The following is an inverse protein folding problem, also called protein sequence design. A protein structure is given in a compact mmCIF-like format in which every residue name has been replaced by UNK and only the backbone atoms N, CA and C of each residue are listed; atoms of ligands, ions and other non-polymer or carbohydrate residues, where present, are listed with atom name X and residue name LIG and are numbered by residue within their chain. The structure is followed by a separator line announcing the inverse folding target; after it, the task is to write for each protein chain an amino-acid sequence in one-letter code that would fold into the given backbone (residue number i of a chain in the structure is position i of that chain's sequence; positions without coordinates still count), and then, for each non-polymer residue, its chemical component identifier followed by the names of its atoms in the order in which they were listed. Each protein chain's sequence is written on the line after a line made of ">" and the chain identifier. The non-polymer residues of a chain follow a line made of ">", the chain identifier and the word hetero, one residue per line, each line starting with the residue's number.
data_IF_611403934300
#
_entry.id   IF_611403934300
#
_cell.length_a   1.000
_cell.length_b   1.000
_cell.length_c   1.000
_cell.angle_alpha   90.00
_cell.angle_beta   90.00
_cell.angle_gamma   90.00
#
_symmetry.space_group_name_H-M   'P 1'
#
loop_
_entity.id
_entity.type
_entity.pdbx_description
1 polymer ?
#
# COMPACT_ATOMS: atom_id res chain seq x y z
N UNK A 1 9.69 17.56 -68.36
CA UNK A 1 9.31 16.43 -68.50
C UNK A 1 9.46 15.83 -66.76
N UNK A 2 10.22 16.61 -65.88
CA UNK A 2 10.06 15.35 -64.37
C UNK A 2 8.90 15.57 -63.74
N UNK A 3 7.67 16.68 -63.98
CA UNK A 3 6.35 16.78 -63.11
C UNK A 3 5.46 15.52 -63.51
N UNK A 4 5.16 15.38 -64.85
CA UNK A 4 4.65 13.60 -65.28
C UNK A 4 4.79 12.52 -65.32
N UNK A 5 6.44 12.31 -64.59
CA UNK A 5 6.96 10.91 -63.82
C UNK A 5 6.67 10.84 -62.23
N UNK A 6 6.37 11.72 -61.81
CA UNK A 6 6.31 11.73 -60.07
C UNK A 6 4.19 11.55 -59.86
N UNK A 7 3.63 12.48 -61.06
CA UNK A 7 2.45 12.21 -60.83
C UNK A 7 1.58 10.39 -61.25
N UNK A 8 2.69 10.02 -62.07
CA UNK A 8 2.47 8.35 -62.36
C UNK A 8 3.23 7.69 -61.34
N UNK A 9 4.10 8.27 -60.98
CA UNK A 9 4.52 6.92 -59.69
C UNK A 9 3.57 7.44 -58.30
N UNK A 10 3.22 8.51 -58.06
CA UNK A 10 2.06 8.27 -57.09
C UNK A 10 0.61 7.20 -57.17
N UNK A 11 0.15 7.38 -58.67
CA UNK A 11 -0.93 7.16 -58.68
C UNK A 11 -0.96 5.09 -58.98
N UNK A 12 0.56 4.77 -59.50
CA UNK A 12 0.76 3.62 -58.86
C UNK A 12 1.26 3.18 -57.67
N UNK A 13 1.74 3.85 -56.68
CA UNK A 13 1.61 3.25 -55.29
C UNK A 13 0.44 3.58 -54.84
N UNK A 14 -0.55 4.13 -55.50
CA UNK A 14 -1.79 4.24 -54.38
C UNK A 14 -2.82 3.37 -55.07
N UNK A 15 -2.77 2.56 -56.64
CA UNK A 15 -2.98 1.53 -56.94
C UNK A 15 -2.57 0.13 -56.65
N UNK A 16 -1.18 0.16 -56.32
CA UNK A 16 -0.81 -1.11 -54.98
C UNK A 16 -1.03 -1.31 -53.89
N UNK A 17 -1.44 0.08 -53.45
CA UNK A 17 -1.75 -0.07 -51.77
C UNK A 17 -3.53 -0.20 -51.87
N UNK A 18 -4.30 -0.48 -52.86
CA UNK A 18 -5.86 -0.42 -52.94
C UNK A 18 -5.71 -2.32 -53.28
N UNK A 19 -4.73 -2.60 -53.87
CA UNK A 19 -4.67 -4.24 -54.35
C UNK A 19 -4.40 -4.86 -53.21
N UNK A 20 -3.33 -4.55 -52.26
CA UNK A 20 -2.73 -5.34 -51.28
C UNK A 20 -4.23 -5.24 -50.22
N UNK A 21 -5.36 -4.27 -49.74
CA UNK A 21 -6.02 -4.27 -49.50
C UNK A 21 -7.40 -5.67 -49.72
N UNK A 22 -7.46 -5.29 -50.87
CA UNK A 22 -8.18 -6.40 -51.88
C UNK A 22 -7.84 -7.97 -51.32
N UNK A 23 -6.60 -8.33 -51.33
CA UNK A 23 -5.77 -9.70 -51.18
C UNK A 23 -6.18 -10.06 -50.19
N UNK A 24 -6.67 -9.55 -48.91
CA UNK A 24 -7.08 -9.75 -46.98
C UNK A 24 -8.59 -10.61 -47.39
N UNK A 25 -8.62 -10.82 -48.60
CA UNK A 25 -10.47 -11.56 -48.33
C UNK A 25 -10.59 -12.47 -49.58
N UNK A 26 -10.62 -13.55 -48.72
CA UNK A 26 -10.73 -15.17 -49.21
C UNK A 26 -9.12 -15.90 -49.24
N UNK A 27 -8.61 -16.40 -48.18
CA UNK A 27 -8.21 -17.65 -48.22
C UNK A 27 -7.77 -17.39 -46.56
N UNK A 28 -8.60 -18.07 -45.58
CA UNK A 28 -9.58 -19.54 -45.75
C UNK A 28 -10.48 -19.94 -44.89
N UNK A 29 -11.60 -20.67 -45.31
CA UNK A 29 -12.40 -20.59 -44.61
C UNK A 29 -12.47 -21.50 -43.11
N UNK A 30 -11.99 -20.48 -42.20
CA UNK A 30 -11.88 -20.93 -41.05
C UNK A 30 -13.13 -20.78 -39.95
N UNK A 31 -14.04 -21.88 -39.41
CA UNK A 31 -14.88 -21.65 -38.49
C UNK A 31 -14.51 -20.66 -37.33
N UNK A 32 -14.17 -19.43 -37.33
CA UNK A 32 -12.80 -19.27 -36.03
C UNK A 32 -13.37 -17.20 -36.47
N UNK A 33 -13.94 -16.80 -34.90
CA UNK A 33 -13.69 -15.34 -35.04
C UNK A 33 -12.77 -14.50 -36.00
N UNK A 34 -12.81 -13.59 -36.35
CA UNK A 34 -12.26 -12.43 -37.47
C UNK A 34 -10.90 -11.88 -36.55
N UNK A 35 -10.84 -12.13 -35.41
CA UNK A 35 -10.07 -11.08 -34.43
C UNK A 35 -9.29 -12.37 -33.97
N UNK A 36 -9.11 -13.74 -33.85
CA UNK A 36 -8.65 -14.63 -33.38
C UNK A 36 -8.01 -14.95 -34.85
N UNK A 37 -8.18 -14.97 -35.92
CA UNK A 37 -7.85 -15.28 -37.40
C UNK A 37 -6.67 -14.12 -37.58
N UNK A 38 -6.74 -12.93 -37.07
CA UNK A 38 -5.73 -11.94 -37.05
C UNK A 38 -4.48 -12.39 -36.23
N UNK A 39 -4.73 -12.80 -35.13
CA UNK A 39 -4.14 -12.90 -33.59
C UNK A 39 -3.27 -14.54 -34.47
N UNK A 40 -3.67 -15.47 -34.94
CA UNK A 40 -3.38 -16.37 -35.15
C UNK A 40 -2.29 -16.50 -36.27
N UNK A 41 -2.83 -15.10 -37.08
CA UNK A 41 -1.39 -15.30 -38.49
C UNK A 41 -0.62 -14.99 -38.01
N UNK A 42 -0.57 -13.42 -37.42
CA UNK A 42 0.90 -12.56 -36.57
C UNK A 42 1.58 -14.12 -35.81
N UNK A 43 0.92 -14.52 -35.22
CA UNK A 43 1.35 -15.47 -34.19
C UNK A 43 2.38 -16.65 -34.86
N UNK A 44 2.00 -17.14 -35.82
CA UNK A 44 2.28 -18.05 -37.00
C UNK A 44 3.42 -17.32 -37.69
N UNK A 45 3.16 -16.20 -38.14
CA UNK A 45 4.60 -15.19 -38.93
C UNK A 45 5.73 -15.17 -37.90
N UNK A 46 5.56 -14.88 -36.80
CA UNK A 46 6.51 -15.17 -35.40
C UNK A 46 6.62 -16.08 -34.94
N UNK A 47 6.58 -17.61 -35.69
CA UNK A 47 6.83 -18.96 -35.25
C UNK A 47 6.18 -19.30 -33.85
N UNK A 48 5.41 -18.82 -33.22
CA UNK A 48 4.62 -18.90 -31.83
C UNK A 48 3.53 -19.92 -32.01
N UNK A 49 3.08 -20.48 -33.16
CA UNK A 49 2.49 -21.75 -33.51
C UNK A 49 2.77 -22.23 -34.87
N UNK A 50 2.31 -23.37 -34.51
CA UNK A 50 2.82 -24.21 -35.86
C UNK A 50 1.76 -24.15 -36.80
N UNK A 51 2.03 -23.79 -38.34
CA UNK A 51 1.11 -24.16 -39.08
C UNK A 51 0.39 -25.46 -39.53
N UNK A 52 0.92 -26.54 -39.34
CA UNK A 52 0.46 -27.91 -39.42
C UNK A 52 -0.10 -28.57 -38.46
N UNK A 53 -0.57 -27.82 -37.26
CA UNK A 53 -0.76 -28.46 -35.83
C UNK A 53 -2.97 -28.68 -36.50
N UNK A 54 -2.66 -30.02 -35.99
CA UNK A 54 -3.70 -30.97 -36.09
C UNK A 54 -4.99 -30.15 -35.25
N UNK A 55 -6.01 -29.89 -35.47
CA UNK A 55 -7.37 -29.69 -34.79
C UNK A 55 -7.35 -31.16 -33.46
N UNK A 56 -7.20 -30.30 -32.56
CA UNK A 56 -7.56 -31.45 -31.18
C UNK A 56 -8.65 -32.09 -31.22
N UNK A 57 -9.03 -33.57 -31.40
CA UNK A 57 -10.21 -34.62 -31.39
C UNK A 57 -10.52 -34.56 -29.86
N UNK A 58 -11.11 -33.37 -29.49
CA UNK A 58 -11.62 -33.37 -28.14
C UNK A 58 -12.88 -34.65 -27.68
N UNK A 59 -12.44 -35.88 -27.53
CA UNK A 59 -13.27 -37.04 -27.13
C UNK A 59 -14.08 -36.81 -25.92
N UNK A 60 -15.49 -36.22 -25.67
CA UNK A 60 -16.21 -36.30 -24.31
C UNK A 60 -15.19 -36.93 -23.51
N UNK A 61 -15.66 -36.27 -22.20
CA UNK A 61 -14.73 -37.27 -21.17
C UNK A 61 -15.81 -38.22 -20.73
N UNK A 62 -15.26 -39.61 -20.22
CA UNK A 62 -15.82 -40.45 -19.57
C UNK A 62 -17.04 -39.63 -18.57
N UNK A 63 -18.42 -40.43 -19.03
CA UNK A 63 -19.72 -39.95 -18.53
C UNK A 63 -19.19 -40.04 -16.53
N UNK A 64 -19.60 -39.29 -15.78
CA UNK A 64 -19.49 -39.50 -14.12
C UNK A 64 -20.06 -40.99 -13.88
N UNK A 65 -18.90 -41.36 -12.62
CA UNK A 65 -19.23 -42.76 -12.36
C UNK A 65 -19.93 -42.42 -11.67
N UNK A 66 -21.32 -43.16 -11.72
CA UNK A 66 -22.57 -42.52 -10.97
C UNK A 66 -22.90 -43.48 -10.08
N UNK A 67 -23.41 -43.75 -8.71
CA UNK A 67 -23.48 -45.14 -8.42
C UNK A 67 -25.05 -45.65 -8.87
N UNK A 68 -25.21 -47.34 -9.01
CA UNK A 68 -26.82 -47.38 -9.55
C UNK A 68 -27.48 -47.37 -8.79
N UNK A 69 -27.75 -46.73 -7.48
CA UNK A 69 -28.82 -46.43 -7.06
C UNK A 69 -28.57 -45.01 -6.55
N UNK A 70 -29.48 -43.46 -7.30
CA UNK A 70 -29.05 -42.35 -7.35
C UNK A 70 -30.05 -42.07 -5.89
N UNK A 71 -30.90 -42.97 -5.33
CA UNK A 71 -32.08 -42.89 -4.20
C UNK A 71 -31.40 -43.23 -2.96
N UNK A 72 -30.05 -43.79 -3.05
CA UNK A 72 -29.44 -44.52 -1.54
C UNK A 72 -28.04 -43.62 -0.86
N UNK A 73 -27.99 -42.26 -1.70
CA UNK A 73 -26.94 -41.29 -1.14
C UNK A 73 -27.78 -40.86 -0.04
N UNK A 74 -26.52 -41.12 1.01
CA UNK A 74 -26.89 -40.13 2.60
C UNK A 74 -27.35 -38.92 2.51
N UNK A 75 -28.10 -38.53 3.27
CA UNK A 75 -28.56 -37.44 3.25
C UNK A 75 -27.21 -36.29 3.46
N UNK A 76 -27.17 -35.39 3.03
CA UNK A 76 -25.68 -34.61 2.96
C UNK A 76 -26.08 -34.23 4.57
N UNK A 77 -24.73 -33.74 5.27
CA UNK A 77 -24.26 -34.00 6.34
C UNK A 77 -24.70 -32.16 6.48
N UNK A 78 -25.78 -31.95 7.12
CA UNK A 78 -25.97 -30.60 8.34
C UNK A 78 -25.27 -29.83 9.01
N UNK A 79 -24.47 -30.62 9.34
CA UNK A 79 -23.32 -30.60 10.92
C UNK A 79 -21.70 -30.38 10.06
N UNK A 80 -21.83 -29.00 9.67
CA UNK A 80 -20.29 -28.45 9.17
C UNK A 80 -19.72 -28.67 10.48
N UNK A 81 -18.59 -29.12 10.50
CA UNK A 81 -17.83 -29.46 11.41
C UNK A 81 -17.34 -28.01 11.42
N UNK A 82 -17.45 -27.84 13.28
CA UNK A 82 -17.02 -26.04 13.43
C UNK A 82 -18.12 -25.26 13.89
N UNK A 83 -19.62 -25.31 13.28
CA UNK A 83 -20.55 -24.40 13.05
C UNK A 83 -21.18 -24.13 15.00
N UNK A 84 -21.59 -25.06 15.16
CA UNK A 84 -21.46 -25.37 16.99
C UNK A 84 -20.62 -25.98 17.69
N UNK A 85 -19.45 -25.98 17.52
CA UNK A 85 -18.49 -26.29 18.62
C UNK A 85 -18.34 -24.69 19.37
N UNK A 86 -18.29 -25.11 20.40
CA UNK A 86 -17.90 -24.07 21.73
C UNK A 86 -16.99 -23.55 21.34
N UNK A 87 -15.69 -24.36 20.71
CA UNK A 87 -14.50 -23.57 20.50
C UNK A 87 -13.89 -23.13 19.77
N UNK A 88 -14.72 -23.32 18.45
CA UNK A 88 -14.77 -22.37 17.29
C UNK A 88 -14.97 -21.26 17.67
N UNK A 89 -14.09 -20.18 16.77
CA UNK A 89 -14.51 -18.76 17.09
C UNK A 89 -15.48 -18.41 16.57
N UNK A 90 -16.56 -17.64 17.19
CA UNK A 90 -17.82 -17.25 16.81
C UNK A 90 -17.57 -15.92 15.47
N UNK A 91 -17.59 -15.92 14.18
CA UNK A 91 -17.54 -14.58 14.19
C UNK A 91 -18.51 -13.54 14.58
N UNK A 92 -17.52 -13.37 15.06
CA UNK A 92 -18.11 -11.73 16.35
C UNK A 92 -18.61 -10.73 15.05
N UNK A 93 -20.33 -11.22 14.32
CA UNK A 93 -20.62 -10.23 13.06
C UNK A 93 -19.80 -8.55 13.78
N UNK A 94 -19.10 -8.25 12.64
CA UNK A 94 -18.68 -7.10 12.50
C UNK A 94 -20.20 -5.91 12.94
N UNK A 95 -20.43 -5.38 14.06
CA UNK A 95 -21.34 -4.39 14.00
C UNK A 95 -21.28 -3.69 12.90
N UNK A 96 -20.31 -3.22 13.23
CA UNK A 96 -19.93 -1.60 11.14
C UNK A 96 -19.66 -2.92 10.25
N UNK A 97 -19.57 -4.34 9.75
CA UNK A 97 -19.58 -4.23 8.88
C UNK A 97 -21.68 -4.58 8.62
N UNK A 98 -22.31 -5.31 9.42
CA UNK A 98 -23.79 -5.00 9.12
C UNK A 98 -24.16 -3.86 8.95
N UNK A 99 -23.83 -2.54 9.65
CA UNK A 99 -24.07 -1.37 9.54
C UNK A 99 -24.06 -0.88 8.15
N UNK A 100 -22.46 -1.07 7.72
CA UNK A 100 -22.32 -0.92 6.65
C UNK A 100 -22.99 -1.34 5.05
N UNK A 101 -23.12 -2.80 5.66
CA UNK A 101 -23.99 -3.32 4.71
C UNK A 101 -25.33 -2.80 4.26
N UNK A 102 -26.11 -2.47 5.85
CA UNK A 102 -27.83 -1.95 5.84
C UNK A 102 -27.73 -0.44 4.88
N UNK A 103 -26.49 0.37 5.31
CA UNK A 103 -26.12 1.40 4.40
C UNK A 103 -26.13 1.69 2.88
N UNK A 104 -25.25 0.55 2.62
CA UNK A 104 -25.41 0.09 1.01
C UNK A 104 -26.31 -0.40 0.16
N UNK A 105 -27.08 -1.41 1.33
CA UNK A 105 -28.05 -2.35 0.23
C UNK A 105 -29.46 -1.26 0.29
N UNK A 106 -29.72 0.06 1.23
CA UNK A 106 -30.68 1.33 0.91
C UNK A 106 -29.88 1.90 -0.42
N UNK A 107 -28.94 2.27 -0.92
CA UNK A 107 -28.20 3.02 -1.43
C UNK A 107 -28.80 2.71 -2.75
N UNK A 108 -29.49 3.59 -3.26
CA UNK A 108 -30.15 4.09 -4.69
C UNK A 108 -31.65 3.05 -4.92
N UNK A 109 -32.14 2.97 -3.73
CA UNK A 109 -33.66 2.91 -3.69
C UNK A 109 -34.73 3.91 -3.85
N UNK A 110 -35.69 4.41 -4.47
CA UNK A 110 -36.64 6.15 -4.05
C UNK A 110 -36.78 6.37 -2.82
N UNK A 111 -36.31 7.06 -2.61
CA UNK A 111 -36.80 7.19 -1.29
C UNK A 111 -36.01 7.09 0.03
N UNK A 112 -35.03 6.23 -0.52
CA UNK A 112 -33.21 6.03 0.56
C UNK A 112 -32.75 7.33 0.81
N UNK A 113 -32.42 7.26 2.09
CA UNK A 113 -31.24 8.78 2.36
C UNK A 113 -30.28 8.41 1.79
N UNK A 114 -29.79 7.50 0.55
CA UNK A 114 -28.87 7.60 -0.02
C UNK A 114 -29.31 7.83 -2.11
N UNK A 115 -30.52 7.93 -2.18
CA UNK A 115 -31.33 8.20 -3.45
C UNK A 115 -30.47 9.51 -4.37
N UNK A 116 -30.70 10.30 -3.26
CA UNK A 116 -30.18 11.77 -4.11
C UNK A 116 -28.82 11.65 -4.54
N UNK A 117 -28.40 12.36 -5.74
CA UNK A 117 -27.13 12.25 -6.06
C UNK A 117 -26.35 13.81 -5.34
N UNK A 118 -25.15 13.23 -4.74
CA UNK A 118 -24.05 14.36 -3.97
C UNK A 118 -24.33 15.60 -4.48
N UNK A 119 -24.36 16.62 -3.63
CA UNK A 119 -24.39 17.95 -4.16
C UNK A 119 -22.71 18.22 -4.32
N UNK A 120 -22.34 19.43 -5.34
CA UNK A 120 -21.78 19.60 -5.16
C UNK A 120 -20.74 19.74 -4.22
N UNK A 121 -21.25 20.57 -3.33
CA UNK A 121 -20.66 20.55 -1.47
C UNK A 121 -19.95 19.35 -1.12
N UNK A 122 -20.76 18.47 -1.49
CA UNK A 122 -20.70 17.05 -0.30
C UNK A 122 -19.37 16.32 -1.34
N UNK A 123 -19.51 16.45 -2.67
CA UNK A 123 -18.12 15.66 -3.57
C UNK A 123 -17.15 16.42 -3.39
N UNK A 124 -16.67 17.63 -2.63
CA UNK A 124 -15.64 18.04 -2.46
C UNK A 124 -14.93 17.42 -1.12
N UNK A 125 -15.31 16.48 -0.75
CA UNK A 125 -14.99 15.84 0.41
C UNK A 125 -15.47 16.29 1.75
N UNK A 126 -16.08 14.77 2.34
CA UNK A 126 -16.58 15.11 4.08
C UNK A 126 -15.01 15.84 4.92
N UNK A 127 -15.46 16.58 5.61
CA UNK A 127 -14.34 16.91 6.98
C UNK A 127 -14.53 16.14 7.60
N UNK A 128 -13.61 14.83 7.26
CA UNK A 128 -13.52 13.59 8.45
C UNK A 128 -12.81 13.89 9.38
N UNK A 129 -13.89 15.03 10.45
CA UNK A 129 -13.87 15.45 12.29
C UNK A 129 -13.72 13.81 13.00
N UNK A 130 -12.79 13.06 12.96
CA UNK A 130 -12.39 12.26 14.08
C UNK A 130 -12.72 10.95 13.83
N UNK A 131 -12.29 10.16 12.90
CA UNK A 131 -11.79 8.92 12.47
C UNK A 131 -11.11 7.94 13.77
N UNK A 132 -10.61 8.82 14.91
CA UNK A 132 -10.04 8.15 16.31
C UNK A 132 -10.56 8.82 17.11
N UNK A 133 -11.76 9.22 17.02
CA UNK A 133 -12.92 10.04 18.64
C UNK A 133 -11.38 10.97 19.60
N UNK A 134 -10.48 11.47 18.58
CA UNK A 134 -9.20 12.10 19.76
C UNK A 134 -9.99 13.71 18.79
N UNK A 135 -10.34 14.65 19.72
CA UNK A 135 -10.62 16.10 19.10
C UNK A 135 -9.82 16.40 18.27
N UNK A 136 -9.68 17.03 17.14
CA UNK A 136 -9.32 17.54 15.70
C UNK A 136 -8.17 18.87 16.35
N UNK A 137 -7.29 18.78 16.42
CA UNK A 137 -6.53 19.69 16.71
C UNK A 137 -6.19 20.97 15.55
N UNK A 138 -6.50 21.85 14.77
CA UNK A 138 -7.10 22.53 13.92
C UNK A 138 -5.57 23.72 13.35
N UNK A 139 -5.02 23.98 15.11
CA UNK A 139 -4.05 24.41 14.97
C UNK A 139 -2.32 24.16 14.44
N UNK A 140 -2.45 22.66 14.97
CA UNK A 140 -1.55 22.03 15.01
C UNK A 140 -1.33 20.79 13.34
N UNK A 141 -2.34 20.63 12.87
CA UNK A 141 -2.65 20.37 11.80
C UNK A 141 -2.60 21.36 10.53
N UNK A 142 -2.47 22.53 10.57
CA UNK A 142 -2.05 23.58 9.78
C UNK A 142 -0.72 24.13 9.94
N UNK A 143 -0.31 23.53 11.29
CA UNK A 143 1.53 23.99 11.33
C UNK A 143 2.22 22.99 10.36
N UNK A 144 1.50 21.57 11.40
CA UNK A 144 2.49 20.47 10.07
C UNK A 144 2.50 20.58 8.92
N UNK A 145 1.19 21.14 7.88
CA UNK A 145 1.34 22.02 6.76
C UNK A 145 2.33 22.72 6.30
N UNK A 146 2.15 23.78 7.21
CA UNK A 146 3.21 24.93 6.77
C UNK A 146 4.71 24.01 6.56
N UNK A 147 5.00 23.24 8.02
CA UNK A 147 6.31 22.37 7.80
C UNK A 147 6.58 21.51 6.93
N UNK A 148 5.55 20.71 6.49
CA UNK A 148 5.62 20.20 4.99
C UNK A 148 5.88 20.65 3.38
N UNK A 149 5.47 22.06 3.90
CA UNK A 149 5.50 23.11 2.27
C UNK A 149 6.87 23.62 2.57
N UNK A 150 7.66 23.41 3.32
CA UNK A 150 8.96 23.59 3.59
C UNK A 150 9.88 25.17 4.95
N UNK A 151 8.69 25.13 5.54
CA UNK A 151 8.64 26.20 6.96
C UNK A 151 9.59 25.34 7.83
N UNK A 152 10.59 25.65 8.38
CA UNK A 152 11.30 25.79 9.63
C UNK A 152 10.79 25.19 10.62
N UNK A 153 11.29 24.01 11.48
CA UNK A 153 10.40 24.02 12.53
C UNK A 153 11.52 25.09 13.83
N UNK A 154 10.70 25.38 15.18
CA UNK A 154 11.10 26.27 15.92
C UNK A 154 12.11 25.45 16.86
N UNK A 155 12.61 26.25 17.57
CA UNK A 155 13.82 25.50 18.76
C UNK A 155 12.60 24.21 19.69
N UNK A 156 11.72 24.86 20.10
CA UNK A 156 10.49 23.98 20.51
C UNK A 156 10.36 22.46 20.22
N UNK A 157 9.80 23.54 19.05
CA UNK A 157 8.97 21.49 17.87
C UNK A 157 10.22 20.85 17.75
N UNK A 158 11.65 21.04 17.39
CA UNK A 158 12.82 20.40 17.09
C UNK A 158 12.77 19.38 18.54
N UNK A 159 13.17 20.19 19.96
CA UNK A 159 13.06 19.32 21.41
C UNK A 159 12.40 18.43 21.21
N UNK A 160 11.16 18.47 20.73
CA UNK A 160 9.78 17.70 21.35
C UNK A 160 9.91 16.41 20.22
N UNK A 161 10.49 16.81 19.06
CA UNK A 161 10.39 16.08 17.68
C UNK A 161 11.73 14.98 18.40
N UNK A 162 12.78 15.55 18.29
CA UNK A 162 13.88 14.75 18.86
C UNK A 162 13.62 13.87 20.32
N UNK A 163 12.66 14.14 21.39
CA UNK A 163 12.26 13.52 22.40
C UNK A 163 11.17 12.73 21.40
N UNK A 164 10.42 12.78 20.99
CA UNK A 164 9.24 11.91 20.30
C UNK A 164 10.38 10.66 19.58
N UNK A 165 11.11 10.95 18.46
CA UNK A 165 11.97 10.18 18.20
C UNK A 165 12.88 8.98 19.11
N UNK A 166 13.57 9.74 19.97
CA UNK A 166 14.75 8.90 20.94
C UNK A 166 13.18 8.19 21.99
N UNK A 167 11.83 8.36 22.08
CA UNK A 167 11.00 7.72 22.76
C UNK A 167 10.96 6.17 21.80
N UNK A 168 10.39 6.48 20.56
CA UNK A 168 10.08 5.89 19.34
C UNK A 168 11.20 4.59 18.82
N UNK A 169 12.79 4.81 19.03
CA UNK A 169 13.79 4.33 18.98
C UNK A 169 14.13 3.57 20.15
N UNK A 170 13.92 3.92 21.50
CA UNK A 170 13.35 3.28 22.48
C UNK A 170 12.75 1.80 22.21
N UNK A 171 11.35 2.40 22.16
CA UNK A 171 10.77 0.95 21.91
C UNK A 171 10.79 0.43 21.09
N UNK A 172 11.61 0.45 19.70
CA UNK A 172 11.75 0.01 18.45
C UNK A 172 13.26 -0.73 19.32
N UNK A 173 14.53 -0.38 19.64
CA UNK A 173 15.07 -1.08 20.18
C UNK A 173 14.98 -2.22 21.32
N UNK A 174 13.42 -1.95 22.16
CA UNK A 174 13.16 -3.04 23.20
C UNK A 174 13.81 -2.57 24.36
N UNK A 175 13.98 -1.25 24.94
CA UNK A 175 14.37 -1.39 25.71
C UNK A 175 13.82 -0.39 26.51
N UNK A 176 13.58 -1.49 28.08
CA UNK A 176 13.16 -0.40 29.24
C UNK A 176 13.31 1.08 29.51
N UNK A 177 13.10 1.70 30.61
CA UNK A 177 13.36 3.27 31.07
C UNK A 177 14.44 2.76 31.51
N UNK A 178 14.88 1.40 32.39
CA UNK A 178 16.35 0.94 32.80
C UNK A 178 16.89 0.57 31.91
N UNK A 179 17.33 0.54 30.92
CA UNK A 179 18.32 0.52 29.85
C UNK A 179 18.37 -1.25 29.32
N UNK A 180 17.37 -1.74 29.78
CA UNK A 180 17.18 -3.28 29.79
C UNK A 180 16.16 -3.94 28.91
N UNK A 181 16.92 -4.81 28.35
CA UNK A 181 16.37 -5.51 27.01
C UNK A 181 15.18 -6.27 27.59
N UNK A 182 14.03 -5.61 26.67
CA UNK A 182 12.46 -6.33 26.62
C UNK A 182 12.03 -7.53 25.92
N UNK A 183 11.79 -8.20 26.20
CA UNK A 183 11.02 -9.60 25.26
C UNK A 183 10.32 -9.00 24.65
N UNK A 184 10.00 -9.00 23.17
CA UNK A 184 9.79 -9.01 22.05
C UNK A 184 8.69 -10.24 21.31
N UNK A 185 9.74 -11.36 21.48
CA UNK A 185 8.93 -12.25 20.51
C UNK A 185 9.10 -13.78 21.46
N UNK A 186 7.90 -14.93 21.23
CA UNK A 186 8.20 -15.89 21.81
C UNK A 186 9.89 -16.80 22.13
N UNK A 187 10.31 -16.35 21.07
CA UNK A 187 11.40 -17.43 20.73
C UNK A 187 12.48 -16.42 21.58
N UNK A 188 12.76 -15.26 22.15
CA UNK A 188 13.39 -15.11 22.67
C UNK A 188 13.84 -15.26 24.03
N UNK A 189 14.76 -14.77 24.81
CA UNK A 189 15.36 -15.42 26.30
C UNK A 189 14.30 -14.40 27.10
N UNK A 190 13.58 -15.05 28.25
CA UNK A 190 13.00 -14.15 29.11
C UNK A 190 13.62 -13.01 29.70
N UNK A 191 13.48 -11.53 29.98
CA UNK A 191 14.02 -10.67 30.83
C UNK A 191 14.54 -10.72 31.68
N UNK A 192 14.45 -11.44 32.67
CA UNK A 192 15.03 -11.87 33.74
C UNK A 192 16.35 -12.92 33.69
N UNK A 193 16.92 -13.71 32.49
CA UNK A 193 18.42 -13.80 32.14
C UNK A 193 18.93 -13.25 31.53
N UNK A 194 18.28 -11.72 31.37
CA UNK A 194 19.16 -10.97 30.60
C UNK A 194 19.59 -9.99 31.41
N UNK A 195 19.39 -9.80 32.33
CA UNK A 195 19.73 -9.34 33.71
C UNK A 195 21.33 -9.41 34.41
N UNK A 196 22.26 -8.71 34.34
CA UNK A 196 23.61 -8.87 34.74
C UNK A 196 23.32 -9.38 36.20
N UNK A 197 24.10 -10.56 36.51
CA UNK A 197 24.11 -10.44 38.15
C UNK A 197 24.68 -9.70 38.73
N UNK A 198 24.28 -9.35 40.05
CA UNK A 198 24.84 -8.73 41.05
C UNK A 198 26.20 -8.81 40.76
N UNK A 199 26.77 -9.70 41.18
CA UNK A 199 28.13 -9.35 41.80
C UNK A 199 28.96 -9.43 40.53
N UNK A 200 29.00 -9.09 39.26
CA UNK A 200 29.18 -9.18 37.77
C UNK A 200 29.99 -7.79 37.72
N UNK A 201 31.35 -7.56 37.40
CA UNK A 201 31.92 -6.32 37.46
C UNK A 201 31.54 -5.60 36.11
N UNK A 202 30.45 -4.64 36.77
CA UNK A 202 30.07 -3.94 35.15
C UNK A 202 31.08 -2.37 34.94
N UNK A 203 30.67 -1.80 33.53
CA UNK A 203 32.00 -0.62 33.52
C UNK A 203 31.08 0.34 34.45
N UNK A 204 31.95 0.91 35.20
CA UNK A 204 31.41 2.16 35.35
C UNK A 204 31.15 3.28 34.50
N UNK A 205 29.52 3.41 34.37
CA UNK A 205 29.21 4.17 33.70
C UNK A 205 29.22 5.78 34.43
N UNK A 206 30.77 6.44 33.56
CA UNK A 206 30.73 7.68 33.83
C UNK A 206 30.13 8.94 33.48
N UNK A 207 28.83 9.08 34.28
CA UNK A 207 28.28 10.10 33.57
C UNK A 207 29.32 11.27 33.43
N UNK A 208 29.15 11.73 32.17
CA UNK A 208 30.05 12.72 31.72
C UNK A 208 28.73 14.11 31.99
N UNK A 209 29.90 14.81 33.21
CA UNK A 209 28.56 15.87 33.42
C UNK A 209 29.00 16.93 32.27
N UNK A 210 27.90 17.73 31.60
CA UNK A 210 27.78 18.80 30.78
C UNK A 210 29.01 19.73 31.39
N UNK A 211 30.32 20.15 31.07
CA UNK A 211 30.74 21.12 31.58
C UNK A 211 30.12 22.08 31.33
N UNK A 212 29.29 23.33 32.15
CA UNK A 212 29.11 24.05 31.86
C UNK A 212 29.15 25.28 30.92
N UNK A 213 29.28 25.67 29.75
CA UNK A 213 29.33 26.27 28.87
C UNK A 213 30.07 27.24 29.27
N UNK A 214 30.89 28.16 29.15
CA UNK A 214 30.99 29.47 29.32
C UNK A 214 30.03 30.52 29.28
N UNK A 215 29.11 31.28 29.74
CA UNK A 215 28.06 31.91 30.29
C UNK A 215 29.00 33.54 30.55
N UNK A 216 28.16 34.84 29.90
CA UNK A 216 28.30 35.77 30.41
C UNK A 216 27.65 36.06 32.02
N UNK A 217 27.47 36.86 32.87
CA UNK A 217 27.47 36.65 34.47
C UNK A 217 26.11 37.49 34.19
N UNK A 218 25.75 38.53 32.69
CA UNK A 218 24.92 39.54 32.68
C UNK A 218 23.72 38.90 31.74
N UNK A 219 25.00 37.91 30.79
CA UNK A 219 23.58 37.70 29.38
C UNK A 219 23.73 36.35 29.10
N UNK A 220 22.57 35.70 29.74
CA UNK A 220 23.08 34.10 29.50
C UNK A 220 23.21 33.29 28.20
N UNK A 221 23.77 34.23 27.56
CA UNK A 221 24.09 33.83 25.95
C UNK A 221 25.70 33.19 26.47
N UNK A 222 25.73 32.10 25.49
CA UNK A 222 27.06 31.35 24.94
C UNK A 222 28.55 32.41 25.10
N UNK A 223 29.31 32.68 25.91
CA UNK A 223 30.60 33.43 25.59
C UNK A 223 31.32 32.64 24.13
N UNK A 224 31.95 33.98 23.31
CA UNK A 224 32.56 32.78 22.37
C UNK A 224 33.80 32.51 23.08
N UNK A 225 35.01 31.80 22.67
CA UNK A 225 36.19 31.38 23.81
C UNK A 225 37.23 32.37 23.29
N UNK A 226 37.18 33.10 22.18
CA UNK A 226 38.17 33.99 21.61
C UNK A 226 38.37 34.90 22.59
N UNK A 227 36.77 35.71 23.61
CA UNK A 227 36.51 36.53 24.35
C UNK A 227 37.29 35.92 26.00
N UNK A 228 37.29 34.51 26.21
CA UNK A 228 38.51 34.16 27.22
C UNK A 228 39.51 33.95 27.01
N UNK A 229 40.56 34.49 25.40
CA UNK A 229 41.63 34.31 25.56
C UNK A 229 41.98 35.91 25.70
N UNK A 230 40.73 36.29 25.45
CA UNK A 230 41.37 38.23 25.73
C UNK A 230 41.34 39.24 24.82
N UNK A 231 40.40 38.62 23.78
CA UNK A 231 40.28 39.60 22.87
C UNK A 231 38.77 40.29 22.75
N UNK A 232 38.83 41.57 22.99
CA UNK A 232 37.46 42.30 23.63
C UNK A 232 36.71 42.53 22.50
N UNK A 233 37.14 42.36 21.85
CA UNK A 233 36.28 42.62 20.35
C UNK A 233 34.94 40.86 20.01
N UNK A 234 35.04 40.06 20.53
CA UNK A 234 34.66 39.08 21.00
C UNK A 234 33.92 39.00 22.27
N UNK A 235 33.80 39.96 22.87
CA UNK A 235 32.97 39.69 24.49
C UNK A 235 31.61 40.81 24.15
N UNK A 236 31.04 40.91 23.22
CA UNK A 236 29.17 41.66 23.88
C UNK A 236 28.74 40.64 22.84
#
# INVERSE_FOLDING_TARGET
>A
MLRANVALVKKSAVLAILAGLAACQAADGTSQAPDVAIVNSVMKGLGAVDPNEKPIDYKPRAPLAMPSEPTKLPEPETNVAGVNSADWPKQRENQQLTEIQELYASSGKVGSMNSEPLSPEQMRGFKITGVTGQPRDVEAERRDAYISEGSKLTRAEQQEEWERLQKLKAQQAGLDQNGLATRKFLTEPPTDYSTPSPDAPMPEVVKKSKRAGNRDIYDSKPLDPRCLEGDTEYCN
#
